data_IF_341474616511
#
_entry.id   IF_341474616511
#
_cell.length_a   1.000
_cell.length_b   1.000
_cell.length_c   1.000
_cell.angle_alpha   90.00
_cell.angle_beta   90.00
_cell.angle_gamma   90.00
#
_symmetry.space_group_name_H-M   'P 1'
#
loop_
_entity.id
_entity.type
_entity.pdbx_description
1 polymer ?
#
# COMPACT_ATOMS: atom_id res chain seq x y z
N UNK A 1 8.60 16.69 0.18
CA UNK A 1 8.42 15.54 0.53
C UNK A 1 7.08 15.34 1.37
N UNK A 2 6.48 14.01 0.95
CA UNK A 2 5.20 14.22 1.92
C UNK A 2 5.06 13.10 2.26
N UNK A 3 4.43 12.74 3.82
CA UNK A 3 4.27 11.40 4.13
C UNK A 3 2.88 10.89 3.93
N UNK A 4 2.70 9.97 3.41
CA UNK A 4 1.23 9.43 3.18
C UNK A 4 1.18 8.24 3.87
N UNK A 5 0.08 7.91 4.14
CA UNK A 5 -0.24 6.07 4.53
C UNK A 5 -1.12 5.76 3.18
N UNK A 6 -0.28 4.09 3.13
CA UNK A 6 -1.35 3.56 2.40
C UNK A 6 -2.33 2.45 2.94
N UNK A 7 -3.60 2.22 3.00
CA UNK A 7 -4.22 0.99 3.49
C UNK A 7 -4.76 0.39 2.36
N UNK A 8 -4.14 -0.89 2.47
CA UNK A 8 -3.97 -1.76 1.51
C UNK A 8 -5.07 -2.81 1.95
N UNK A 9 -6.21 -3.37 1.32
CA UNK A 9 -7.35 -4.22 1.28
C UNK A 9 -7.03 -5.30 -0.02
N UNK A 10 -6.44 -6.75 0.17
CA UNK A 10 -6.55 -7.62 -1.06
C UNK A 10 -6.64 -9.28 0.03
N UNK A 11 -7.22 -10.04 -1.30
CA UNK A 11 -7.56 -11.25 -0.95
C UNK A 11 -6.24 -11.87 0.17
N UNK A 12 -6.34 -12.58 0.67
CA UNK A 12 -5.27 -13.27 1.32
C UNK A 12 -4.40 -14.13 0.50
N UNK A 13 -5.31 -15.16 -0.63
CA UNK A 13 -5.04 -16.09 -0.89
C UNK A 13 -4.37 -15.12 -2.27
N UNK A 14 -2.87 -15.95 -2.89
CA UNK A 14 -1.95 -14.96 -3.51
C UNK A 14 -1.51 -13.93 -3.83
N UNK A 15 -1.73 -12.69 -2.17
CA UNK A 15 -1.30 -11.79 -1.65
C UNK A 15 0.32 -11.65 -2.04
N UNK A 16 1.13 -12.46 -1.84
CA UNK A 16 2.58 -12.62 -2.00
C UNK A 16 2.68 -12.09 -3.08
N UNK A 17 2.54 -12.04 -3.93
CA UNK A 17 2.57 -11.66 -5.36
C UNK A 17 2.82 -10.67 -5.66
N UNK A 18 1.27 -9.58 -5.57
CA UNK A 18 1.16 -8.65 -5.47
C UNK A 18 2.25 -7.90 -4.28
N UNK A 19 2.45 -7.94 -3.43
CA UNK A 19 3.18 -7.21 -2.59
C UNK A 19 4.26 -7.40 -2.85
N UNK A 20 4.69 -7.86 -3.55
CA UNK A 20 6.39 -8.51 -4.18
C UNK A 20 6.54 -7.34 -5.34
N UNK A 21 5.40 -6.71 -5.76
CA UNK A 21 5.15 -5.88 -6.59
C UNK A 21 5.48 -4.45 -6.50
N UNK A 22 4.66 -4.51 -5.48
CA UNK A 22 4.07 -3.26 -4.53
C UNK A 22 5.60 -2.96 -3.79
N UNK A 23 6.01 -3.76 -3.19
CA UNK A 23 7.27 -3.61 -2.44
C UNK A 23 8.49 -3.17 -3.48
N UNK A 24 8.60 -3.26 -4.93
CA UNK A 24 9.40 -3.37 -5.67
C UNK A 24 9.39 -1.35 -6.45
N UNK A 25 7.97 -1.10 -5.90
CA UNK A 25 7.64 0.01 -6.48
C UNK A 25 7.97 1.54 -5.28
N UNK A 26 7.60 1.10 -4.06
CA UNK A 26 7.95 1.74 -2.70
C UNK A 26 9.26 1.29 -1.90
N UNK A 27 10.34 0.45 -2.45
CA UNK A 27 11.23 0.29 -1.73
C UNK A 27 12.50 1.41 -1.47
N UNK A 28 12.47 1.66 -0.19
CA UNK A 28 13.31 2.90 0.08
C UNK A 28 12.40 4.20 0.61
N UNK A 29 10.80 4.16 0.13
CA UNK A 29 10.38 5.09 0.44
C UNK A 29 9.55 4.68 1.77
N UNK A 30 9.63 3.19 1.81
CA UNK A 30 9.08 3.01 3.48
C UNK A 30 9.56 3.59 4.75
N UNK A 31 8.59 4.44 5.48
CA UNK A 31 9.21 4.81 7.05
C UNK A 31 8.40 3.54 7.87
N UNK A 32 7.43 3.12 7.25
CA UNK A 32 6.93 2.27 8.63
C UNK A 32 5.63 0.99 7.56
N UNK A 33 5.65 -0.11 8.41
CA UNK A 33 4.55 -0.86 7.43
C UNK A 33 4.15 -1.85 8.70
N UNK A 34 3.00 -1.95 8.78
CA UNK A 34 2.17 -2.55 9.49
C UNK A 34 1.16 -4.05 8.35
N UNK A 35 1.31 -5.02 8.90
CA UNK A 35 0.44 -6.13 8.51
C UNK A 35 -0.53 -6.46 9.38
N UNK A 36 -1.41 -6.90 9.31
CA UNK A 36 -2.90 -6.98 10.03
C UNK A 36 -3.37 -8.48 9.87
N UNK A 37 -3.58 -9.13 10.80
CA UNK A 37 -3.96 -10.89 10.38
C UNK A 37 -5.22 -10.62 9.56
N UNK A 38 -5.61 -11.47 8.76
CA UNK A 38 -6.81 -11.76 7.92
C UNK A 38 -7.81 -11.61 8.46
N UNK A 39 -8.92 -10.95 7.82
CA UNK A 39 -10.36 -10.60 8.33
C UNK A 39 -10.78 -12.56 7.78
N UNK A 40 -12.13 -12.52 8.94
CA UNK A 40 -12.97 -14.00 9.04
C UNK A 40 -13.29 -14.41 7.62
N UNK A 41 -13.98 -12.97 6.40
CA UNK A 41 -13.77 -13.26 5.31
C UNK A 41 -12.37 -13.58 3.82
N UNK A 42 -10.93 -13.50 4.80
CA UNK A 42 -9.70 -13.78 3.83
C UNK A 42 -9.44 -12.75 3.47
N UNK A 43 -9.40 -11.42 3.80
CA UNK A 43 -8.96 -10.28 3.60
C UNK A 43 -7.53 -9.88 4.08
N UNK A 44 -6.63 -9.75 3.69
CA UNK A 44 -5.32 -9.02 4.32
C UNK A 44 -5.33 -7.18 4.21
N UNK A 45 -5.08 -6.98 5.24
CA UNK A 45 -5.20 -5.97 5.29
C UNK A 45 -3.83 -5.08 5.65
N UNK A 46 -2.99 -4.27 5.16
CA UNK A 46 -1.69 -3.66 5.20
C UNK A 46 -1.58 -2.45 5.25
N UNK A 47 -1.11 -1.55 6.46
CA UNK A 47 -1.13 -0.40 6.36
C UNK A 47 0.43 0.32 6.03
N UNK A 48 0.80 0.74 5.64
CA UNK A 48 1.88 1.60 5.04
C UNK A 48 2.00 2.77 5.17
N UNK A 49 3.25 3.71 5.57
CA UNK A 49 3.91 4.87 5.69
C UNK A 49 5.01 5.32 4.68
N UNK A 50 4.62 5.84 3.37
CA UNK A 50 5.93 6.05 2.68
C UNK A 50 6.13 7.46 2.64
N UNK A 51 7.46 8.31 2.34
CA UNK A 51 7.75 9.29 2.11
C UNK A 51 7.93 9.54 0.19
N UNK A 52 6.99 10.09 0.24
CA UNK A 52 6.69 10.32 -1.55
C UNK A 52 6.50 12.03 -1.89
N UNK A 53 7.43 12.46 -2.93
CA UNK A 53 7.07 13.52 -3.40
C UNK A 53 5.74 13.67 -4.58
N UNK A 54 5.54 13.01 -5.32
CA UNK A 54 4.75 12.59 -6.21
C UNK A 54 3.90 11.46 -5.85
N UNK A 55 2.88 12.03 -5.08
CA UNK A 55 2.10 10.48 -4.23
C UNK A 55 1.24 10.65 -5.06
N UNK A 56 0.27 11.32 -5.81
CA UNK A 56 -0.96 11.09 -7.01
C UNK A 56 -0.77 10.22 -7.66
N UNK A 57 0.93 10.12 -8.75
CA UNK A 57 1.43 9.04 -9.77
C UNK A 57 1.28 7.86 -9.28
N UNK A 58 2.32 7.92 -7.89
CA UNK A 58 2.23 6.80 -6.95
C UNK A 58 1.11 5.73 -6.82
N UNK A 59 0.24 6.50 -6.19
CA UNK A 59 -1.28 6.29 -6.39
C UNK A 59 -2.27 5.28 -7.61
N UNK A 60 -2.14 6.13 -8.60
CA UNK A 60 -2.25 5.54 -9.80
C UNK A 60 -1.76 4.17 -10.25
N UNK A 61 -0.53 4.23 -10.52
CA UNK A 61 0.95 2.78 -10.35
C UNK A 61 -0.08 1.83 -9.13
N UNK A 62 0.01 1.57 -8.30
CA UNK A 62 -0.27 0.84 -6.82
C UNK A 62 -1.99 0.42 -7.62
N UNK A 63 -2.80 1.43 -7.66
CA UNK A 63 -3.80 0.74 -8.00
C UNK A 63 -4.09 0.23 -9.09
N UNK A 64 -3.29 -0.16 -10.11
CA UNK A 64 -3.05 -0.99 -11.61
C UNK A 64 -2.27 -2.37 -10.76
N UNK A 65 -1.59 -1.95 -10.36
CA UNK A 65 -0.65 -3.63 -9.24
C UNK A 65 -1.77 -4.24 -8.69
N UNK A 66 -2.66 -3.60 -7.56
CA UNK A 66 -3.72 -4.16 -6.79
C UNK A 66 -4.64 -4.71 -7.59
N UNK A 67 -5.05 -4.24 -8.45
CA UNK A 67 -6.33 -4.63 -9.64
C UNK A 67 -7.69 -5.47 -8.83
N UNK A 68 -7.69 -6.36 -7.74
CA UNK A 68 -8.46 -6.99 -6.90
C UNK A 68 -8.47 -6.91 -6.00
N UNK A 69 -7.81 -5.93 -5.26
CA UNK A 69 -7.76 -5.20 -4.39
C UNK A 69 -8.16 -3.78 -4.16
N UNK A 70 -8.42 -3.41 -2.90
CA UNK A 70 -8.47 -1.64 -2.78
C UNK A 70 -7.26 -1.24 -1.96
N UNK A 71 -7.20 0.34 -2.87
CA UNK A 71 -6.06 0.78 -2.12
C UNK A 71 -6.76 1.93 -1.74
N UNK A 72 -6.49 2.58 -0.61
CA UNK A 72 -6.96 3.91 0.22
C UNK A 72 -5.16 4.74 0.63
N UNK A 73 -5.53 5.94 0.73
CA UNK A 73 -4.43 6.91 0.03
C UNK A 73 -5.04 7.92 1.47
N UNK A 74 -4.16 8.65 2.26
CA UNK A 74 -4.18 9.87 2.86
C UNK A 74 -2.69 10.10 3.48
N UNK A 75 -2.94 11.26 2.98
CA UNK A 75 -1.77 12.83 3.22
C UNK A 75 -1.90 12.30 4.75
N UNK A 76 -0.64 12.60 5.34
CA UNK A 76 -0.48 12.61 6.46
C UNK A 76 0.24 13.75 7.22
N UNK A 77 0.81 14.15 6.51
CA UNK A 77 1.60 15.35 6.54
C UNK A 77 2.08 15.81 5.00
N UNK A 78 2.11 17.25 4.88
CA UNK A 78 3.04 17.56 3.99
C UNK A 78 3.98 18.72 4.76
N UNK A 79 5.31 18.33 4.43
CA UNK A 79 6.58 18.96 5.17
C UNK A 79 7.40 20.07 4.25
#
# INVERSE_FOLDING_TARGET
MQIVELDIKLPYEGRGKILSRLYEKVRGKIRDIHFFPPTLEGISEIRMEIVEDDAPKLLSELKRIIKNGKVTFKVLSEA
#
